data_IF_934307936231
#
_entry.id   IF_934307936231
#
_cell.length_a   1.000
_cell.length_b   1.000
_cell.length_c   1.000
_cell.angle_alpha   90.00
_cell.angle_beta   90.00
_cell.angle_gamma   90.00
#
_symmetry.space_group_name_H-M   'P 1'
#
loop_
_entity.id
_entity.type
_entity.pdbx_description
1 polymer ?
#
# COMPACT_ATOMS: atom_id res chain seq x y z
N UNK A 1 28.17 15.14 2.82
CA UNK A 1 27.44 15.95 1.86
C UNK A 1 26.22 15.23 1.09
N UNK A 2 24.89 15.00 1.96
CA UNK A 2 24.19 14.33 1.02
C UNK A 2 23.41 15.13 0.21
N UNK A 3 23.22 14.67 -1.41
CA UNK A 3 23.23 15.19 -2.67
C UNK A 3 21.66 15.12 -2.46
N UNK A 4 20.98 16.46 -2.25
CA UNK A 4 19.82 17.09 -2.54
C UNK A 4 19.88 17.64 -3.63
N UNK A 5 18.75 16.79 -4.85
CA UNK A 5 18.58 17.65 -5.67
C UNK A 5 17.37 18.33 -6.11
N UNK A 6 17.08 19.66 -6.60
CA UNK A 6 16.35 20.50 -6.48
C UNK A 6 15.30 20.15 -8.03
N UNK A 7 14.27 19.65 -7.55
CA UNK A 7 12.67 19.43 -8.72
C UNK A 7 12.24 20.70 -8.07
N UNK A 8 11.52 21.39 -9.41
CA UNK A 8 10.59 22.32 -9.49
C UNK A 8 8.84 21.57 -9.85
N UNK A 9 8.20 21.47 -8.95
CA UNK A 9 6.76 20.66 -9.00
C UNK A 9 5.73 22.27 -9.00
N UNK A 10 4.83 21.65 -9.70
CA UNK A 10 3.16 22.51 -9.43
C UNK A 10 2.72 21.62 -8.65
N UNK A 11 2.18 22.33 -7.55
CA UNK A 11 1.00 21.99 -6.66
C UNK A 11 -0.30 22.73 -6.62
N UNK A 12 -1.47 22.36 -6.48
CA UNK A 12 -2.83 22.77 -6.29
C UNK A 12 -2.47 23.92 -5.44
N UNK A 13 -3.17 24.87 -5.62
CA UNK A 13 -3.26 26.03 -4.65
C UNK A 13 -4.06 25.68 -3.04
N UNK A 14 -4.73 24.63 -3.37
CA UNK A 14 -5.02 23.92 -1.72
C UNK A 14 -3.91 23.14 -1.05
N UNK A 15 -3.09 22.56 -1.65
CA UNK A 15 -2.18 21.51 -1.22
C UNK A 15 -0.81 23.02 -0.94
N UNK A 16 -0.61 23.21 -1.99
CA UNK A 16 0.10 24.40 -1.52
C UNK A 16 0.16 25.35 0.05
N UNK A 17 -1.20 25.48 0.17
CA UNK A 17 -1.34 26.20 1.16
C UNK A 17 -1.40 25.08 2.59
N UNK A 18 -1.55 24.19 2.45
CA UNK A 18 -1.44 23.28 3.23
C UNK A 18 0.14 23.07 3.71
N UNK A 19 0.82 23.02 2.68
CA UNK A 19 2.50 22.79 2.72
C UNK A 19 3.28 24.29 3.74
N UNK A 20 2.55 25.39 2.95
CA UNK A 20 2.81 26.72 3.84
C UNK A 20 2.43 26.70 5.61
N UNK A 21 1.24 25.97 5.58
CA UNK A 21 1.02 26.63 7.22
C UNK A 21 1.34 25.39 7.99
N UNK A 22 2.29 24.46 7.89
CA UNK A 22 2.92 23.11 8.19
C UNK A 22 4.09 23.65 8.53
N UNK A 23 4.12 24.88 7.41
CA UNK A 23 5.79 25.10 7.79
C UNK A 23 5.79 26.57 8.97
N UNK A 24 4.69 27.37 8.82
CA UNK A 24 4.14 28.71 9.68
C UNK A 24 3.94 28.41 10.86
N UNK A 25 3.13 27.33 11.10
CA UNK A 25 3.30 26.34 12.19
C UNK A 25 4.36 25.98 13.38
N UNK A 26 5.36 25.75 12.61
CA UNK A 26 6.48 25.10 12.97
C UNK A 26 6.39 23.41 13.25
N UNK A 27 5.23 23.18 12.43
CA UNK A 27 5.51 21.42 12.40
C UNK A 27 6.74 21.25 11.83
N UNK A 28 6.86 21.93 10.72
CA UNK A 28 8.19 21.12 10.02
C UNK A 28 9.01 22.65 9.45
N UNK A 29 10.65 22.18 9.43
CA UNK A 29 11.89 23.33 9.12
C UNK A 29 11.45 24.10 7.75
N UNK A 30 10.88 23.39 7.23
CA UNK A 30 10.78 23.61 5.43
C UNK A 30 9.88 23.38 4.69
N UNK A 31 9.41 23.49 3.30
CA UNK A 31 8.64 23.17 2.41
C UNK A 31 9.08 21.53 2.10
N UNK A 32 10.26 22.03 1.75
CA UNK A 32 11.27 20.48 0.81
C UNK A 32 11.01 19.40 2.11
N UNK A 33 10.68 19.55 3.54
CA UNK A 33 10.91 18.24 4.47
C UNK A 33 9.28 17.72 4.39
N UNK A 34 8.13 18.66 4.55
CA UNK A 34 6.90 18.25 4.19
C UNK A 34 7.10 17.46 2.75
N UNK A 35 7.40 17.55 1.58
CA UNK A 35 7.21 16.99 0.65
C UNK A 35 8.34 15.69 0.86
N UNK A 36 9.15 15.95 1.39
CA UNK A 36 10.28 14.12 1.60
C UNK A 36 9.53 13.39 2.35
N UNK A 37 9.18 13.69 3.22
CA UNK A 37 8.28 13.02 3.99
C UNK A 37 6.83 12.08 3.32
N UNK A 38 6.15 13.12 2.64
CA UNK A 38 5.12 12.76 1.87
C UNK A 38 5.40 11.82 0.71
N UNK A 39 6.63 12.20 0.15
CA UNK A 39 7.09 11.22 -0.91
C UNK A 39 8.00 9.72 -0.56
N UNK A 40 8.31 9.81 1.28
CA UNK A 40 8.73 8.57 1.91
C UNK A 40 7.55 7.14 2.03
N UNK A 41 6.48 7.85 2.48
CA UNK A 41 4.93 7.24 2.79
C UNK A 41 4.16 6.85 1.43
N UNK A 42 4.75 8.14 0.51
CA UNK A 42 4.01 7.37 -0.80
C UNK A 42 4.88 6.08 -1.62
N UNK A 43 6.45 6.37 -1.17
CA UNK A 43 7.10 5.54 -1.67
C UNK A 43 6.79 4.09 -1.16
N UNK A 44 6.83 3.66 0.03
CA UNK A 44 5.82 3.18 0.86
C UNK A 44 5.47 2.11 0.50
N UNK A 45 4.29 3.22 0.55
CA UNK A 45 2.44 2.72 0.22
C UNK A 45 2.68 2.11 -1.30
N UNK A 46 3.71 2.18 -2.25
CA UNK A 46 3.66 2.12 -3.32
C UNK A 46 4.81 0.94 -3.47
N UNK A 47 5.15 0.31 -2.68
CA UNK A 47 6.28 -0.69 -2.37
C UNK A 47 4.93 -1.92 -1.85
N UNK A 48 4.25 -2.22 -0.72
CA UNK A 48 3.82 -2.45 -0.17
C UNK A 48 2.11 -3.06 -1.06
N UNK A 49 2.08 -1.93 -2.41
CA UNK A 49 0.92 -2.18 -3.35
C UNK A 49 1.76 -3.51 -4.38
N UNK A 50 2.86 -3.23 -4.59
CA UNK A 50 3.26 -4.31 -5.48
C UNK A 50 3.57 -5.49 -4.74
N UNK A 51 4.34 -5.31 -3.21
CA UNK A 51 3.99 -6.85 -3.03
C UNK A 51 2.96 -7.51 -2.84
N UNK A 52 1.59 -7.10 -2.20
CA UNK A 52 0.64 -7.50 -1.85
C UNK A 52 -0.15 -8.05 -3.44
N UNK A 53 0.35 -7.13 -4.47
CA UNK A 53 -0.13 -7.79 -5.94
C UNK A 53 0.77 -8.80 -6.16
N UNK A 54 2.07 -9.06 -6.26
CA UNK A 54 2.90 -10.77 -6.22
C UNK A 54 2.33 -11.48 -5.01
N UNK A 55 1.83 -11.45 -4.06
CA UNK A 55 1.17 -12.02 -3.07
C UNK A 55 -0.19 -12.76 -3.60
N UNK A 56 -1.35 -11.87 -4.10
CA UNK A 56 -2.59 -12.47 -5.02
C UNK A 56 -1.99 -12.93 -5.94
N UNK A 57 -1.10 -12.76 -6.96
CA UNK A 57 -0.74 -13.72 -7.99
C UNK A 57 -0.10 -15.09 -7.49
N UNK A 58 0.41 -15.27 -6.54
CA UNK A 58 1.20 -16.48 -6.25
C UNK A 58 0.22 -17.29 -5.56
N UNK A 59 -0.55 -16.71 -4.79
CA UNK A 59 -2.06 -17.26 -3.82
C UNK A 59 -2.91 -17.67 -5.41
N UNK A 60 -3.17 -17.20 -6.17
CA UNK A 60 -4.02 -17.66 -7.26
C UNK A 60 -3.37 -18.92 -8.33
N UNK A 61 -1.68 -18.35 -8.46
CA UNK A 61 -1.23 -19.89 -9.26
C UNK A 61 -1.39 -20.93 -8.55
N UNK A 62 -1.16 -20.64 -6.68
CA UNK A 62 -1.09 -22.15 -6.25
C UNK A 62 -2.59 -22.21 -6.15
N UNK A 63 -3.65 -21.90 -6.45
CA UNK A 63 -4.96 -22.15 -6.46
C UNK A 63 -5.00 -23.15 -7.49
N UNK A 64 -5.10 -22.39 -8.88
CA UNK A 64 -4.45 -23.47 -9.90
C UNK A 64 -4.18 -24.48 -10.34
N UNK A 65 -2.54 -24.65 -9.47
CA UNK A 65 -2.06 -26.03 -9.25
C UNK A 65 -2.41 -26.45 -8.32
N UNK A 66 -3.21 -26.64 -7.19
CA UNK A 66 -3.80 -27.48 -6.65
C UNK A 66 -4.84 -28.40 -7.18
N UNK A 67 -5.28 -28.15 -8.32
CA UNK A 67 -6.34 -29.07 -9.05
C UNK A 67 -7.71 -28.42 -9.04
N UNK A 68 -8.39 -29.43 -9.59
CA UNK A 68 -9.80 -29.01 -9.20
C UNK A 68 -10.23 -29.18 -8.07
N UNK A 69 -11.47 -27.98 -7.70
CA UNK A 69 -11.99 -27.79 -6.69
C UNK A 69 -12.87 -29.15 -6.53
N UNK A 70 -13.03 -29.80 -4.87
CA UNK A 70 -13.27 -30.82 -4.49
C UNK A 70 -14.74 -30.87 -4.29
N UNK A 71 -15.15 -29.57 -4.02
CA UNK A 71 -16.64 -29.19 -3.47
C UNK A 71 -17.48 -28.85 -4.50
N UNK A 72 -18.28 -29.93 -4.39
CA UNK A 72 -19.96 -29.37 -5.22
C UNK A 72 -20.43 -27.55 -4.46
N UNK A 73 -20.67 -27.72 -3.48
CA UNK A 73 -21.56 -26.61 -2.81
C UNK A 73 -20.93 -25.80 -1.52
N UNK A 74 -21.10 -24.93 -1.34
CA UNK A 74 -20.82 -24.56 0.46
C UNK A 74 -21.33 -25.17 1.06
N UNK A 75 -22.31 -25.96 1.49
CA UNK A 75 -22.47 -26.84 2.45
C UNK A 75 -21.69 -28.35 2.85
N UNK A 76 -21.35 -28.37 1.71
CA UNK A 76 -20.15 -29.96 1.81
C UNK A 76 -19.33 -29.09 2.23
N UNK A 77 -18.46 -28.13 1.81
CA UNK A 77 -17.51 -27.00 2.70
C UNK A 77 -17.35 -27.33 4.22
N UNK A 78 -18.68 -26.67 4.54
CA UNK A 78 -19.18 -26.23 6.13
C UNK A 78 -18.87 -27.97 6.91
N UNK A 79 -19.62 -28.94 6.43
CA UNK A 79 -19.56 -30.15 6.79
C UNK A 79 -18.26 -31.04 7.09
N UNK A 80 -17.60 -30.41 6.22
CA UNK A 80 -16.16 -31.43 5.81
C UNK A 80 -15.52 -30.20 6.86
N UNK A 81 -15.38 -29.09 7.21
CA UNK A 81 -14.79 -28.05 8.49
C UNK A 81 -15.20 -28.19 9.95
N UNK A 82 -16.52 -28.86 9.65
CA UNK A 82 -17.02 -29.30 11.32
C UNK A 82 -16.81 -30.51 11.86
N UNK A 83 -16.06 -31.59 10.63
CA UNK A 83 -15.62 -32.58 11.03
C UNK A 83 -14.40 -32.32 11.15
N UNK A 84 -13.66 -31.72 10.89
CA UNK A 84 -12.30 -31.56 11.29
C UNK A 84 -12.02 -30.67 12.13
N UNK A 85 -13.08 -30.15 12.86
CA UNK A 85 -12.95 -29.63 14.31
C UNK A 85 -13.23 -30.05 15.43
N UNK A 86 -14.04 -31.72 15.35
CA UNK A 86 -14.12 -32.81 16.83
C UNK A 86 -13.05 -33.27 16.41
#
# INVERSE_FOLDING_TARGET
MSNVEKISIALTSEIAAFVRQSVESGEYASSSEVIREALRDWKQKRLQQLQNIEELRAFWQQGIDSGAGVHTDIEAIKQEARKRLS
#
